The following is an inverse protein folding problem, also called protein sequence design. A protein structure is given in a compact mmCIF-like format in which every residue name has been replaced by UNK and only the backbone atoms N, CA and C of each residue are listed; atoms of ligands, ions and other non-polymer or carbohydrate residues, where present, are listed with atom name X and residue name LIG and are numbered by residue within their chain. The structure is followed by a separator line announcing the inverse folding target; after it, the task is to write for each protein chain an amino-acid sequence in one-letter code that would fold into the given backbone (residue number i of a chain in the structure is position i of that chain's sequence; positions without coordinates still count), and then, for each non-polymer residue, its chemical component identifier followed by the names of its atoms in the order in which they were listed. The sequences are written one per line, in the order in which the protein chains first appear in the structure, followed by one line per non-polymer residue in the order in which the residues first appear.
data_IF_097447307725
#
_entry.id   IF_097447307725
#
_cell.length_a   1.000
_cell.length_b   1.000
_cell.length_c   1.000
_cell.angle_alpha   90.00
_cell.angle_beta   90.00
_cell.angle_gamma   90.00
#
_symmetry.space_group_name_H-M   'P 1'
#
loop_
_entity.id
_entity.type
_entity.pdbx_description
1 polymer ?
#
# COMPACT_ATOMS: atom_id res chain seq x y z
N UNK A 1 -59.64 52.60 4.18
CA UNK A 1 -60.36 51.15 3.84
C UNK A 1 -59.63 50.51 3.18
N UNK A 2 -59.76 49.16 3.90
CA UNK A 2 -59.30 47.94 3.24
C UNK A 2 -57.96 47.64 2.21
N UNK A 3 -56.78 47.13 2.98
CA UNK A 3 -55.78 47.01 2.05
C UNK A 3 -54.87 45.61 3.25
N UNK A 4 -55.48 45.04 4.21
CA UNK A 4 -54.92 44.09 4.73
C UNK A 4 -55.32 43.24 5.28
N UNK A 5 -55.74 42.26 3.79
CA UNK A 5 -56.33 40.96 3.91
C UNK A 5 -56.03 40.18 2.13
N UNK A 6 -54.94 40.03 2.18
CA UNK A 6 -53.72 39.20 1.33
C UNK A 6 -53.58 38.13 2.14
N UNK A 7 -54.06 36.89 1.93
CA UNK A 7 -53.81 35.70 2.17
C UNK A 7 -52.30 35.16 1.86
N UNK A 8 -51.14 34.86 2.86
CA UNK A 8 -50.30 34.46 2.21
C UNK A 8 -50.64 32.62 1.68
N UNK A 9 -49.92 32.51 0.23
CA UNK A 9 -50.26 31.39 -0.15
C UNK A 9 -49.21 30.59 0.35
N UNK A 10 -49.43 29.12 0.42
CA UNK A 10 -48.79 28.16 0.55
C UNK A 10 -47.01 28.14 0.56
N UNK A 11 -46.36 28.47 1.30
CA UNK A 11 -45.48 28.48 1.61
C UNK A 11 -44.44 27.41 0.60
N UNK A 12 -44.45 27.45 -0.16
CA UNK A 12 -43.08 26.36 -1.04
C UNK A 12 -42.08 25.92 -0.10
N UNK A 13 -42.24 24.77 -0.20
CA UNK A 13 -40.44 24.40 0.60
C UNK A 13 -39.37 24.94 -0.22
N UNK A 14 -39.06 26.15 -0.06
CA UNK A 14 -37.41 25.91 -0.72
C UNK A 14 -36.48 25.22 -0.22
N UNK A 15 -36.70 24.16 -0.28
CA UNK A 15 -35.46 23.10 -0.48
C UNK A 15 -33.96 23.89 -1.03
N UNK A 16 -33.16 24.02 0.16
CA UNK A 16 -31.95 24.53 -0.29
C UNK A 16 -31.63 23.25 -1.21
N UNK A 17 -31.68 23.16 -2.39
CA UNK A 17 -31.03 22.55 -3.42
C UNK A 17 -29.58 23.57 -3.38
N UNK A 18 -28.93 23.03 -2.78
CA UNK A 18 -26.74 22.77 -2.72
C UNK A 18 -26.60 21.33 -3.86
N UNK A 19 -26.63 22.39 -4.99
CA UNK A 19 -26.17 21.20 -6.29
C UNK A 19 -25.40 20.84 -6.54
N UNK A 20 -24.09 20.70 -5.35
CA UNK A 20 -22.49 19.96 -5.26
C UNK A 20 -22.82 19.09 -4.21
N UNK A 21 -23.37 18.46 -3.61
CA UNK A 21 -23.39 17.46 -2.50
C UNK A 21 -23.24 16.14 -3.15
N UNK A 22 -24.80 16.24 -3.83
CA UNK A 22 -25.21 14.60 -4.80
C UNK A 22 -23.78 14.03 -5.84
N UNK A 23 -23.57 15.35 -6.87
CA UNK A 23 -22.52 15.51 -7.38
C UNK A 23 -21.31 15.06 -6.74
N UNK A 24 -20.94 15.48 -6.10
CA UNK A 24 -19.18 15.16 -5.09
C UNK A 24 -19.98 13.92 -4.53
N UNK A 25 -20.63 13.38 -3.99
CA UNK A 25 -20.45 12.23 -3.74
C UNK A 25 -21.19 11.31 -4.61
N UNK A 26 -21.39 11.63 -5.51
CA UNK A 26 -21.40 10.43 -6.84
C UNK A 26 -20.48 10.49 -7.19
N UNK A 27 -19.23 11.99 -7.39
CA UNK A 27 -18.16 11.62 -7.42
C UNK A 27 -17.26 11.35 -7.04
N UNK A 28 -17.42 11.37 -5.84
CA UNK A 28 -16.77 10.36 -4.53
C UNK A 28 -16.64 8.36 -4.74
N UNK A 29 -18.13 8.22 -5.06
CA UNK A 29 -18.48 7.16 -4.92
C UNK A 29 -18.09 6.44 -6.63
N UNK A 30 -17.94 7.21 -7.45
CA UNK A 30 -17.42 7.08 -9.31
C UNK A 30 -16.18 6.53 -8.50
N UNK A 31 -15.15 7.88 -7.76
CA UNK A 31 -14.01 7.84 -7.56
C UNK A 31 -13.85 6.10 -7.24
N UNK A 32 -14.27 5.88 -5.88
CA UNK A 32 -14.64 4.30 -5.80
C UNK A 32 -14.78 3.48 -6.58
N UNK A 33 -15.69 3.70 -7.34
CA UNK A 33 -16.25 2.28 -8.37
C UNK A 33 -15.74 2.21 -9.13
N UNK A 34 -15.00 3.91 -9.48
CA UNK A 34 -14.76 3.38 -11.47
C UNK A 34 -13.04 3.57 -11.27
N UNK A 35 -12.39 2.77 -10.48
CA UNK A 35 -11.05 2.43 -10.06
C UNK A 35 -10.00 3.75 -10.01
N UNK A 36 -10.15 5.15 -10.86
CA UNK A 36 -9.01 5.62 -11.31
C UNK A 36 -8.52 5.93 -9.49
N UNK A 37 -8.71 5.41 -8.55
CA UNK A 37 -8.63 5.79 -7.40
C UNK A 37 -7.98 4.08 -7.00
N UNK A 38 -7.05 3.49 -6.54
CA UNK A 38 -6.81 2.47 -6.23
C UNK A 38 -6.35 1.53 -6.88
N UNK A 39 -5.85 1.49 -8.60
CA UNK A 39 -5.30 1.28 -9.49
C UNK A 39 -3.45 0.70 -8.65
N UNK A 40 -3.17 1.25 -8.27
CA UNK A 40 -1.73 1.17 -7.69
C UNK A 40 -1.74 0.00 -6.13
N UNK A 41 -2.57 0.05 -6.20
CA UNK A 41 -3.31 -1.79 -4.96
C UNK A 41 -3.26 -2.80 -5.09
N UNK A 42 -3.28 -2.73 -6.72
CA UNK A 42 -3.75 -3.58 -7.58
C UNK A 42 -2.24 -4.27 -7.93
N UNK A 43 -1.40 -4.01 -7.31
CA UNK A 43 0.38 -3.84 -7.78
C UNK A 43 0.80 -5.25 -6.66
N UNK A 44 1.75 -5.82 -7.41
CA UNK A 44 2.08 -7.11 -6.38
C UNK A 44 2.97 -6.72 -4.99
N UNK A 45 3.62 -5.20 -5.54
CA UNK A 45 4.67 -4.60 -4.70
C UNK A 45 3.80 -3.84 -3.65
N UNK A 46 2.39 -3.35 -3.92
CA UNK A 46 1.71 -2.73 -2.74
C UNK A 46 0.92 -3.86 -1.81
N UNK A 47 0.50 -5.00 -2.55
CA UNK A 47 -0.09 -6.45 -1.94
C UNK A 47 0.86 -6.95 -1.08
N UNK A 48 2.39 -6.73 -0.90
CA UNK A 48 3.43 -7.06 -0.13
C UNK A 48 3.37 -6.51 0.59
N UNK A 49 3.51 -5.08 0.65
CA UNK A 49 3.68 -4.51 1.72
C UNK A 49 2.47 -4.58 2.77
N UNK A 50 1.06 -4.44 2.50
CA UNK A 50 -0.21 -4.59 3.14
C UNK A 50 0.03 -5.69 3.68
N UNK A 51 0.25 -6.89 2.71
CA UNK A 51 0.64 -8.19 3.87
C UNK A 51 1.29 -8.38 5.06
N UNK A 52 2.74 -7.70 4.58
CA UNK A 52 3.50 -7.17 5.68
C UNK A 52 3.29 -6.68 7.21
N UNK A 53 2.44 -5.17 6.45
CA UNK A 53 1.57 -4.80 8.02
C UNK A 53 0.51 -6.10 8.83
N UNK A 54 -0.32 -6.53 7.82
CA UNK A 54 -1.59 -7.36 7.97
C UNK A 54 -0.43 -8.56 9.53
N UNK A 55 0.18 -8.93 8.74
CA UNK A 55 1.10 -10.47 9.75
C UNK A 55 1.36 -9.32 10.74
N UNK A 56 2.35 -8.31 10.66
CA UNK A 56 2.54 -7.81 11.76
C UNK A 56 1.63 -7.52 13.01
N UNK A 57 0.61 -6.52 12.60
CA UNK A 57 -0.53 -6.21 13.31
C UNK A 57 -1.19 -7.58 13.82
N UNK A 58 -1.23 -8.32 12.88
CA UNK A 58 -2.28 -9.85 13.54
C UNK A 58 -1.37 -10.88 14.42
N UNK A 59 0.04 -10.42 14.47
CA UNK A 59 0.97 -11.52 15.21
C UNK A 59 0.85 -10.35 17.27
N UNK A 60 0.50 -8.99 16.69
CA UNK A 60 0.68 -8.06 18.05
C UNK A 60 0.22 -8.57 19.22
N UNK A 61 0.80 -8.02 20.45
CA UNK A 61 0.70 -8.28 21.82
C UNK A 61 -0.77 -7.35 21.82
N UNK A 62 -1.46 -7.73 23.13
CA UNK A 62 -2.84 -6.79 23.14
C UNK A 62 -3.08 -7.00 24.62
N UNK A 63 -3.52 -6.19 25.59
CA UNK A 63 -2.67 -6.26 26.88
C UNK A 63 -4.17 -5.21 26.79
N UNK A 64 -5.21 -5.50 28.42
CA UNK A 64 -5.82 -4.79 28.85
C UNK A 64 -7.42 -4.67 28.49
N UNK A 65 -7.67 -5.63 27.31
CA UNK A 65 -9.23 -5.95 26.74
C UNK A 65 -9.47 -7.16 25.56
N UNK A 66 -10.04 -7.56 25.49
CA UNK A 66 -10.42 -9.19 24.36
C UNK A 66 -11.31 -8.77 23.21
N UNK A 67 -11.43 -7.63 23.33
CA UNK A 67 -12.58 -6.42 22.16
C UNK A 67 -11.47 -6.98 20.40
N UNK A 68 -10.00 -6.76 21.04
CA UNK A 68 -9.57 -6.73 19.89
C UNK A 68 -8.61 -8.24 19.70
N UNK A 69 -9.11 -8.48 18.99
CA UNK A 69 -8.64 -10.41 18.16
C UNK A 69 -7.57 -9.40 16.76
N UNK A 70 -6.85 -10.60 16.96
CA UNK A 70 -5.72 -11.06 15.81
C UNK A 70 -6.53 -11.06 14.24
N UNK A 71 -8.00 -11.21 14.25
CA UNK A 71 -8.50 -10.96 12.95
C UNK A 71 -8.88 -9.27 12.70
N UNK A 72 -9.30 -8.84 14.11
CA UNK A 72 -9.41 -7.25 13.70
C UNK A 72 -8.37 -6.51 13.53
N UNK A 73 -6.90 -6.90 14.41
CA UNK A 73 -6.03 -6.28 13.72
C UNK A 73 -5.45 -6.73 12.52
N UNK A 74 -5.81 -7.55 12.05
CA UNK A 74 -4.93 -7.71 10.54
C UNK A 74 -5.80 -6.90 9.62
N UNK A 75 -7.31 -7.02 9.69
CA UNK A 75 -8.64 -6.07 9.52
C UNK A 75 -7.99 -4.48 9.46
N UNK A 76 -7.53 -4.20 10.47
CA UNK A 76 -7.29 -2.60 10.78
C UNK A 76 -6.05 -2.76 10.05
N UNK A 77 -5.05 -3.84 9.84
CA UNK A 77 -3.76 -3.14 9.10
C UNK A 77 -4.23 -2.72 7.98
N UNK A 78 -5.03 -4.09 7.04
CA UNK A 78 -4.72 -3.57 5.83
C UNK A 78 -6.40 -2.53 5.36
N UNK A 79 -6.83 -1.88 6.19
CA UNK A 79 -8.00 -0.55 6.36
C UNK A 79 -7.03 0.40 6.49
N UNK A 80 -6.05 0.95 7.38
CA UNK A 80 -4.80 1.64 7.51
C UNK A 80 -3.85 1.74 5.96
N UNK A 81 -3.66 0.74 5.57
CA UNK A 81 -2.85 0.58 4.48
C UNK A 81 -3.38 0.77 3.45
N UNK A 82 -4.49 0.42 3.29
CA UNK A 82 -5.79 1.06 1.93
C UNK A 82 -5.79 2.58 1.54
N UNK A 83 -7.05 2.24 3.08
CA UNK A 83 -7.68 3.85 2.99
C UNK A 83 -6.91 4.87 3.79
N UNK A 84 -6.43 4.45 4.70
CA UNK A 84 -5.83 5.23 5.54
C UNK A 84 -6.52 5.55 7.58
N UNK A 85 -7.51 4.51 7.11
CA UNK A 85 -8.57 4.33 8.00
C UNK A 85 -9.16 3.74 8.16
N UNK A 86 -9.50 3.29 9.60
CA UNK A 86 -10.29 1.92 10.03
C UNK A 86 -11.50 2.16 11.27
N UNK A 87 -12.85 1.82 10.52
CA UNK A 87 -13.78 2.15 12.03
C UNK A 87 -14.42 1.20 12.33
N UNK A 88 -14.53 0.91 13.70
CA UNK A 88 -15.57 -0.59 14.59
C UNK A 88 -16.58 0.57 15.26
N UNK A 89 -17.93 -0.16 15.58
CA UNK A 89 -18.66 0.04 16.34
C UNK A 89 -18.35 -0.76 17.45
N UNK A 90 -18.45 0.10 18.97
CA UNK A 90 -18.59 -1.02 19.43
C UNK A 90 -19.87 -1.42 20.38
N UNK A 91 -19.64 -2.89 20.70
CA UNK A 91 -20.99 -3.25 21.35
C UNK A 91 -20.29 -3.86 22.94
N UNK A 92 -21.24 -4.71 23.33
CA UNK A 92 -20.91 -5.08 24.78
C UNK A 92 -19.98 -6.27 24.33
N UNK A 93 -20.19 -7.31 23.44
CA UNK A 93 -19.30 -8.63 23.22
C UNK A 93 -18.30 -8.72 22.14
N UNK A 94 -18.31 -7.60 21.25
CA UNK A 94 -17.28 -7.46 20.01
C UNK A 94 -17.17 -6.09 19.57
N UNK A 95 -16.20 -6.25 18.58
CA UNK A 95 -15.86 -4.75 17.45
C UNK A 95 -16.37 -5.75 16.41
N UNK A 96 -17.70 -4.18 15.64
CA UNK A 96 -18.10 -4.87 13.78
C UNK A 96 -17.84 -3.77 13.47
N UNK A 97 -16.89 -4.09 12.08
CA UNK A 97 -16.05 -3.67 11.28
C UNK A 97 -17.62 -2.95 10.67
N UNK A 98 -17.14 -1.45 10.37
CA UNK A 98 -18.10 -0.46 9.34
C UNK A 98 -17.47 -0.46 7.96
N UNK A 99 -18.35 -0.47 7.26
CA UNK A 99 -17.34 -0.10 5.66
C UNK A 99 -17.32 0.81 5.39
N UNK A 100 -18.19 1.96 5.75
CA UNK A 100 -18.39 3.00 5.04
C UNK A 100 -18.94 3.85 6.40
N UNK A 101 -18.45 5.26 6.30
CA UNK A 101 -19.15 6.29 7.38
C UNK A 101 -18.86 7.86 6.80
N UNK A 102 -19.71 8.52 7.66
CA UNK A 102 -20.00 10.05 7.64
C UNK A 102 -19.75 10.47 8.94
N UNK A 103 -18.88 11.62 9.39
CA UNK A 103 -19.14 12.18 10.41
C UNK A 103 -19.41 13.68 11.05
N UNK A 104 -19.73 13.98 11.61
CA UNK A 104 -19.54 15.41 12.40
C UNK A 104 -18.70 15.69 13.07
N UNK A 105 -17.75 16.65 13.17
CA UNK A 105 -16.50 17.30 13.84
C UNK A 105 -17.50 18.36 14.47
N UNK A 106 -16.73 18.90 15.94
CA UNK A 106 -16.74 19.60 16.67
C UNK A 106 -14.96 20.20 16.44
N UNK A 107 -14.44 21.12 16.95
CA UNK A 107 -12.98 22.35 16.96
C UNK A 107 -12.21 21.16 16.12
N UNK A 108 -12.37 20.07 14.77
CA UNK A 108 -11.46 18.98 14.76
C UNK A 108 -11.85 17.41 15.29
N UNK A 109 -12.55 17.55 15.99
CA UNK A 109 -12.92 16.25 16.98
C UNK A 109 -14.09 15.60 16.52
N UNK A 110 -14.23 14.16 15.99
CA UNK A 110 -15.65 14.00 15.85
C UNK A 110 -16.31 13.93 17.07
N UNK A 111 -17.63 14.13 16.67
CA UNK A 111 -18.75 14.03 17.90
C UNK A 111 -19.78 12.75 17.43
N UNK A 112 -20.08 12.72 16.20
CA UNK A 112 -20.87 11.47 15.95
C UNK A 112 -20.37 11.06 14.26
N UNK A 113 -20.83 9.60 14.57
CA UNK A 113 -20.80 9.19 13.09
C UNK A 113 -22.35 8.28 12.68
N UNK A 114 -22.32 8.54 11.25
CA UNK A 114 -23.35 8.06 10.86
C UNK A 114 -22.24 6.32 9.51
N UNK A 115 -22.84 4.91 10.70
CA UNK A 115 -22.43 3.96 10.28
C UNK A 115 -23.21 3.28 9.31
N UNK A 116 -21.69 2.82 8.11
CA UNK A 116 -22.50 1.36 6.79
C UNK A 116 -22.08 0.59 7.33
N UNK A 117 -22.92 -0.62 7.99
CA UNK A 117 -22.35 -2.07 8.19
C UNK A 117 -22.57 -2.63 7.45
N UNK A 118 -21.71 -3.78 6.99
CA UNK A 118 -21.91 -4.79 5.81
C UNK A 118 -22.16 -5.81 6.52
N UNK A 119 -23.41 -6.33 5.97
CA UNK A 119 -23.97 -7.61 6.48
C UNK A 119 -24.58 -8.82 4.98
N UNK A 120 -24.04 -10.34 5.38
CA UNK A 120 -23.83 -10.84 3.87
C UNK A 120 -25.55 -10.59 3.21
N UNK A 121 -26.13 -10.76 4.06
CA UNK A 121 -27.97 -10.32 3.80
C UNK A 121 -28.17 -8.63 3.85
N UNK A 122 -27.78 -7.95 3.71
CA UNK A 122 -27.45 -6.80 3.17
C UNK A 122 -26.95 -5.88 4.48
N UNK A 123 -26.38 -4.98 4.10
CA UNK A 123 -26.05 -3.96 5.00
C UNK A 123 -27.31 -2.78 5.50
N UNK A 124 -26.99 -2.32 6.87
CA UNK A 124 -27.71 -1.59 7.77
C UNK A 124 -26.69 0.30 7.60
N UNK A 125 -27.40 0.82 7.87
CA UNK A 125 -26.78 1.99 8.61
C UNK A 125 -27.44 2.29 10.08
N UNK A 126 -26.69 3.08 10.86
CA UNK A 126 -27.01 3.29 11.90
C UNK A 126 -25.69 4.88 12.49
N UNK A 127 -26.87 5.57 13.41
CA UNK A 127 -26.05 6.67 13.82
C UNK A 127 -25.58 6.13 15.18
N UNK A 128 -24.39 6.53 15.84
CA UNK A 128 -23.89 6.40 16.84
C UNK A 128 -22.58 7.59 17.34
N UNK A 129 -22.94 7.73 18.85
CA UNK A 129 -22.11 8.78 19.43
C UNK A 129 -20.44 8.50 19.63
N UNK A 130 -19.43 9.76 19.38
CA UNK A 130 -18.07 9.08 19.11
C UNK A 130 -17.66 8.40 19.77
N UNK A 131 -18.27 8.53 21.27
CA UNK A 131 -17.76 6.85 22.04
C UNK A 131 -17.60 5.79 21.58
N UNK A 132 -18.64 5.80 21.09
CA UNK A 132 -19.17 3.95 20.46
C UNK A 132 -18.60 4.38 19.47
N UNK A 133 -17.31 4.49 19.45
CA UNK A 133 -17.19 3.88 17.81
C UNK A 133 -15.55 4.44 18.09
N UNK A 134 -14.88 3.32 17.76
CA UNK A 134 -13.13 3.06 17.59
C UNK A 134 -13.17 3.51 15.98
N UNK A 135 -12.05 5.00 15.62
CA UNK A 135 -12.04 5.22 14.79
C UNK A 135 -10.04 5.16 14.83
N UNK A 136 -9.59 4.43 14.26
CA UNK A 136 -8.14 4.33 13.62
C UNK A 136 -7.81 5.15 13.02
N UNK A 137 -6.86 6.08 13.08
CA UNK A 137 -5.96 7.07 11.48
C UNK A 137 -4.88 6.67 11.19
N UNK A 138 -4.46 6.72 10.25
CA UNK A 138 -2.96 7.04 9.66
C UNK A 138 -2.88 8.20 9.18
N UNK A 139 -1.77 8.82 9.22
CA UNK A 139 -1.26 9.91 8.14
C UNK A 139 -2.18 11.18 8.17
N UNK A 140 -2.93 11.36 9.08
CA UNK A 140 -3.89 12.61 9.20
C UNK A 140 -3.39 13.66 8.52
N UNK A 141 -4.10 14.52 8.15
CA UNK A 141 -3.58 15.83 7.64
C UNK A 141 -4.13 17.16 8.58
N UNK A 142 -3.25 17.60 8.96
CA UNK A 142 -3.40 19.21 9.68
C UNK A 142 -4.51 19.81 9.53
N UNK A 143 -5.29 19.73 7.84
CA UNK A 143 -6.64 20.49 7.33
C UNK A 143 -7.86 19.97 8.01
N UNK A 144 -7.28 18.73 7.80
CA UNK A 144 -8.43 17.57 8.40
C UNK A 144 -7.72 16.39 9.58
N UNK A 145 -8.07 17.03 10.44
CA UNK A 145 -7.19 15.96 11.72
C UNK A 145 -8.04 14.68 11.83
N UNK A 146 -9.33 14.74 11.97
CA UNK A 146 -10.40 13.75 11.76
C UNK A 146 -10.60 12.70 10.42
N UNK A 147 -9.45 12.89 9.70
CA UNK A 147 -9.29 11.98 8.50
C UNK A 147 -7.98 11.43 8.29
N UNK A 148 -7.66 10.21 7.89
CA UNK A 148 -6.84 9.12 7.91
C UNK A 148 -6.21 9.59 6.49
N UNK A 149 -5.14 9.18 5.55
CA UNK A 149 -4.79 9.37 4.71
C UNK A 149 -3.72 7.77 4.84
N UNK A 150 -4.19 7.13 3.38
CA UNK A 150 -3.38 6.44 3.00
C UNK A 150 -2.10 6.30 2.78
N UNK A 151 -1.03 5.41 2.94
CA UNK A 151 0.27 5.62 2.56
C UNK A 151 0.34 6.14 0.97
N UNK A 152 -0.20 5.29 -0.45
CA UNK A 152 -0.19 5.47 -1.55
C UNK A 152 -0.85 7.06 -1.96
N UNK A 153 -2.09 7.45 -1.32
CA UNK A 153 -1.95 8.47 -1.59
C UNK A 153 -1.28 9.79 -1.13
N UNK A 154 -0.26 9.37 -0.60
CA UNK A 154 0.77 10.46 -0.15
C UNK A 154 1.64 10.16 -1.30
N UNK A 155 1.73 9.16 -2.01
CA UNK A 155 2.91 8.69 -3.05
C UNK A 155 1.92 8.90 -4.38
N UNK A 156 0.78 9.82 -4.68
CA UNK A 156 0.24 9.03 -5.85
C UNK A 156 1.00 9.63 -7.15
N UNK A 157 2.02 10.29 -7.80
CA UNK A 157 2.19 10.52 -8.92
C UNK A 157 3.26 9.19 -8.93
N UNK A 158 4.26 8.54 -7.97
CA UNK A 158 5.09 7.22 -7.97
C UNK A 158 4.07 6.06 -7.74
N UNK A 159 2.68 6.08 -7.57
CA UNK A 159 1.97 4.64 -7.68
C UNK A 159 1.20 4.98 -9.27
N UNK A 160 0.91 6.19 -9.79
CA UNK A 160 0.61 6.36 -11.19
C UNK A 160 1.65 5.44 -12.51
N UNK A 161 2.99 6.19 -12.08
CA UNK A 161 3.92 5.51 -12.87
C UNK A 161 4.06 3.91 -12.22
N UNK A 162 4.27 3.73 -11.09
CA UNK A 162 4.59 2.38 -11.18
C UNK A 162 2.95 1.56 -11.81
N UNK A 163 1.92 1.70 -11.97
CA UNK A 163 0.78 0.81 -12.35
C UNK A 163 1.04 1.08 -13.97
N UNK A 164 1.55 2.41 -14.62
CA UNK A 164 1.56 2.43 -16.00
C UNK A 164 2.60 1.58 -16.78
N UNK A 165 4.15 1.63 -15.82
CA UNK A 165 5.09 0.30 -15.76
C UNK A 165 4.21 -0.99 -16.25
N UNK A 166 3.99 -1.37 -15.47
CA UNK A 166 3.98 -2.36 -15.19
C UNK A 166 2.51 -2.71 -16.31
N UNK A 167 1.87 -1.94 -16.37
CA UNK A 167 0.72 -1.95 -18.06
C UNK A 167 1.60 -2.29 -19.17
N UNK A 168 2.41 -1.38 -19.01
CA UNK A 168 2.86 -0.91 -20.72
C UNK A 168 4.05 -2.43 -20.57
N UNK A 169 4.73 -2.79 -19.58
CA UNK A 169 5.11 -4.11 -19.63
C UNK A 169 4.45 -5.46 -20.17
N UNK A 170 3.39 -5.56 -19.21
CA UNK A 170 2.53 -6.64 -20.01
C UNK A 170 1.99 -6.24 -21.27
N UNK A 171 1.56 -5.20 -21.66
CA UNK A 171 0.95 -5.21 -22.87
C UNK A 171 2.31 -5.60 -24.03
N UNK A 172 3.45 -4.70 -23.90
CA UNK A 172 4.49 -5.35 -24.88
C UNK A 172 4.89 -6.45 -24.61
N UNK A 173 4.78 -7.60 -23.51
CA UNK A 173 4.88 -8.92 -23.64
C UNK A 173 4.12 -9.82 -24.00
N UNK A 174 2.48 -8.99 -24.14
CA UNK A 174 1.42 -9.84 -25.45
C UNK A 174 1.45 -9.52 -26.48
N UNK A 175 1.68 -7.89 -26.88
CA UNK A 175 1.59 -7.73 -28.31
C UNK A 175 3.02 -7.55 -28.71
N UNK A 176 3.79 -7.32 -28.85
CA UNK A 176 5.40 -7.20 -29.18
C UNK A 176 6.17 -8.38 -30.18
N UNK A 177 6.44 -8.41 -31.08
CA UNK A 177 7.48 -9.36 -31.84
C UNK A 177 8.83 -9.99 -30.85
N UNK A 178 8.58 -9.99 -29.79
CA UNK A 178 9.96 -10.30 -28.87
C UNK A 178 11.21 -11.35 -29.30
N UNK A 179 11.96 -11.37 -30.05
CA UNK A 179 12.80 -12.25 -30.24
C UNK A 179 12.80 -12.47 -31.75
N UNK A 180 11.95 -11.68 -32.62
CA UNK A 180 11.78 -12.12 -33.86
C UNK A 180 12.77 -11.16 -35.16
N UNK A 181 12.83 -12.17 -36.09
CA UNK A 181 13.53 -11.57 -36.61
C UNK A 181 13.34 -11.94 -37.97
N UNK A 182 13.73 -10.19 -39.13
CA UNK A 182 12.87 -10.25 -40.78
C UNK A 182 14.53 -10.73 -41.04
N UNK A 183 14.64 -11.73 -41.99
CA UNK A 183 15.73 -11.53 -43.21
C UNK A 183 14.95 -11.46 -44.50
N UNK A 184 15.71 -10.68 -45.29
CA UNK A 184 15.44 -10.05 -46.24
C UNK A 184 15.87 -11.51 -47.27
N UNK A 185 15.13 -11.16 -48.34
CA UNK A 185 15.50 -12.47 -49.63
C UNK A 185 14.47 -11.58 -50.65
N UNK A 186 15.72 -12.50 -52.20
CA UNK A 186 15.42 -11.80 -53.80
C UNK A 186 13.77 -11.84 -53.42
N UNK A 187 12.92 -11.05 -54.27
CA UNK A 187 11.54 -10.66 -54.64
C UNK A 187 11.06 -11.82 -55.67
N UNK A 188 9.65 -12.24 -54.81
CA UNK A 188 8.92 -13.03 -55.84
C UNK A 188 6.98 -12.19 -56.01
N UNK A 189 6.32 -12.20 -56.84
CA UNK A 189 5.58 -11.61 -56.85
C UNK A 189 4.39 -11.72 -56.50
N UNK A 190 3.80 -11.19 -55.81
CA UNK A 190 2.76 -11.21 -55.03
C UNK A 190 2.10 -11.29 -53.68
N UNK A 191 3.04 -10.95 -52.56
CA UNK A 191 3.14 -11.12 -50.72
C UNK A 191 2.58 -9.63 -50.40
N UNK A 192 1.41 -9.74 -49.82
CA UNK A 192 0.47 -8.66 -49.55
C UNK A 192 1.36 -8.40 -47.67
N UNK A 193 1.84 -7.17 -47.85
CA UNK A 193 2.65 -6.18 -46.70
C UNK A 193 1.54 -6.28 -45.59
N UNK A 194 0.44 -6.16 -46.06
CA UNK A 194 -0.51 -5.74 -44.56
C UNK A 194 -0.99 -7.31 -43.50
N UNK A 195 -1.00 -7.98 -44.54
CA UNK A 195 -1.17 -9.61 -43.72
C UNK A 195 0.50 -9.52 -43.46
N UNK A 196 1.44 -9.45 -43.60
CA UNK A 196 2.78 -10.04 -43.29
C UNK A 196 2.64 -8.80 -41.94
N UNK A 197 2.74 -7.65 -41.62
CA UNK A 197 2.63 -6.83 -40.85
C UNK A 197 1.47 -7.62 -39.78
N UNK A 198 0.54 -8.11 -40.11
CA UNK A 198 -0.39 -8.24 -38.84
C UNK A 198 0.15 -10.18 -38.33
N UNK A 199 0.86 -10.34 -39.08
CA UNK A 199 1.27 -12.01 -38.63
C UNK A 199 2.84 -11.98 -37.29
N UNK A 200 3.19 -10.57 -36.91
CA UNK A 200 4.20 -10.03 -36.28
C UNK A 200 3.63 -10.03 -35.17
N UNK A 201 2.18 -9.84 -34.77
CA UNK A 201 1.79 -9.06 -33.24
C UNK A 201 2.06 -10.60 -32.55
N UNK A 202 2.33 -10.53 -31.38
CA UNK A 202 2.15 -11.58 -30.12
C UNK A 202 3.16 -12.42 -31.05
N UNK A 203 3.72 -12.77 -31.85
CA UNK A 203 4.82 -13.85 -32.68
C UNK A 203 6.02 -13.88 -31.47
N UNK A 204 6.59 -14.81 -31.29
CA UNK A 204 8.25 -15.23 -30.12
C UNK A 204 9.00 -15.79 -30.81
N UNK A 205 10.44 -15.24 -30.99
CA UNK A 205 11.57 -16.01 -31.95
C UNK A 205 10.89 -16.48 -33.61
N UNK A 206 10.00 -16.03 -33.87
CA UNK A 206 9.81 -16.33 -35.39
C UNK A 206 11.02 -15.50 -36.09
N UNK A 207 11.12 -16.18 -37.51
CA UNK A 207 12.07 -16.49 -38.32
C UNK A 207 11.22 -16.05 -40.02
N UNK A 208 10.81 -14.59 -40.17
CA UNK A 208 10.40 -14.30 -41.48
C UNK A 208 11.33 -13.63 -42.46
N UNK A 209 10.93 -14.46 -43.49
CA UNK A 209 11.48 -14.05 -44.94
C UNK A 209 11.29 -13.08 -45.52
N UNK A 210 11.38 -11.80 -45.60
CA UNK A 210 10.84 -10.23 -46.17
C UNK A 210 11.19 -10.37 -47.33
N UNK A 211 10.69 -9.68 -48.44
CA UNK A 211 11.50 -9.33 -49.63
C UNK A 211 12.04 -8.14 -49.73
N UNK A 212 13.69 -8.27 -50.26
CA UNK A 212 14.83 -6.81 -50.21
C UNK A 212 14.02 -5.74 -50.69
N UNK A 213 14.59 -4.53 -50.14
CA UNK A 213 13.82 -3.55 -51.42
C UNK A 213 14.95 -2.98 -52.08
N UNK A 214 16.32 -3.58 -52.65
CA UNK A 214 17.57 -3.75 -52.73
C UNK A 214 17.36 -3.89 -54.33
N UNK A 215 16.73 -3.01 -55.21
CA UNK A 215 17.08 -3.47 -56.79
C UNK A 215 18.14 -3.99 -57.15
N UNK A 216 18.12 -5.44 -57.54
CA UNK A 216 19.68 -5.89 -58.16
C UNK A 216 19.76 -5.41 -59.12
N UNK A 217 20.15 -4.04 -59.97
CA UNK A 217 20.86 -3.83 -61.33
C UNK A 217 21.74 -4.53 -61.52
N UNK A 218 21.32 -4.71 -63.19
CA UNK A 218 21.14 -6.10 -63.74
C UNK A 218 22.22 -6.26 -64.41
N UNK A 219 23.08 -7.41 -63.68
CA UNK A 219 24.50 -8.36 -63.76
C UNK A 219 25.40 -7.81 -62.76
N UNK A 220 25.14 -7.32 -61.13
CA UNK A 220 26.49 -7.51 -60.26
C UNK A 220 25.89 -8.49 -59.31
N UNK A 221 27.19 -8.92 -58.40
CA UNK A 221 26.97 -9.63 -57.46
C UNK A 221 25.83 -9.40 -56.40
N UNK A 222 25.22 -10.60 -56.21
CA UNK A 222 24.12 -10.65 -55.22
C UNK A 222 24.29 -9.87 -53.96
N UNK A 223 23.30 -8.62 -53.64
CA UNK A 223 23.74 -8.26 -52.19
C UNK A 223 23.88 -9.41 -50.93
N UNK A 224 25.29 -9.63 -50.81
CA UNK A 224 25.51 -10.95 -49.45
C UNK A 224 24.94 -9.63 -48.55
N UNK A 225 24.88 -8.35 -48.65
CA UNK A 225 24.15 -7.51 -46.96
C UNK A 225 22.91 -7.69 -47.20
N UNK A 226 21.83 -8.45 -48.04
CA UNK A 226 20.60 -8.78 -47.51
C UNK A 226 19.95 -9.68 -47.01
N UNK A 227 20.99 -10.49 -46.35
CA UNK A 227 20.98 -11.69 -45.56
C UNK A 227 21.15 -11.48 -44.15
N UNK A 228 20.83 -10.15 -43.92
CA UNK A 228 21.12 -9.64 -42.33
C UNK A 228 19.79 -9.70 -41.90
N UNK A 229 19.85 -10.95 -40.24
CA UNK A 229 18.43 -10.34 -39.92
C UNK A 229 18.63 -9.05 -39.16
N UNK A 230 17.12 -8.79 -39.51
CA UNK A 230 16.87 -7.38 -38.49
C UNK A 230 16.24 -7.94 -37.43
N UNK A 231 16.55 -7.24 -36.13
CA UNK A 231 15.51 -7.78 -35.33
C UNK A 231 14.35 -6.74 -34.79
N UNK A 232 13.17 -6.98 -34.87
CA UNK A 232 11.87 -6.71 -34.08
C UNK A 232 11.64 -5.95 -32.85
N UNK A 233 12.59 -6.68 -31.86
CA UNK A 233 12.53 -6.52 -30.84
C UNK A 233 12.07 -5.16 -29.90
N UNK A 234 11.17 -4.46 -29.49
CA UNK A 234 11.63 -2.95 -28.56
C UNK A 234 12.58 -3.10 -27.78
N UNK A 235 13.63 -1.88 -28.28
CA UNK A 235 14.92 -1.61 -27.03
C UNK A 235 14.56 -1.11 -25.92
N UNK A 236 14.17 -2.29 -25.07
CA UNK A 236 13.77 -2.16 -23.76
C UNK A 236 14.77 -1.55 -23.30
N UNK A 237 16.09 -1.83 -22.97
CA UNK A 237 17.57 -1.75 -22.87
C UNK A 237 17.94 -0.45 -22.15
N UNK A 238 17.64 0.72 -23.37
CA UNK A 238 17.92 1.95 -23.68
C UNK A 238 16.66 3.18 -23.18
N UNK A 239 15.66 1.99 -23.39
CA UNK A 239 14.40 2.55 -22.20
C UNK A 239 14.45 2.49 -20.90
N UNK A 240 15.47 1.84 -20.47
CA UNK A 240 15.52 2.06 -18.75
C UNK A 240 14.35 1.56 -18.05
N UNK A 241 13.74 0.46 -18.53
CA UNK A 241 12.40 0.00 -18.17
C UNK A 241 12.73 -0.56 -17.03
N UNK A 242 13.52 -1.94 -16.97
CA UNK A 242 13.94 -2.42 -15.62
C UNK A 242 14.74 -1.41 -13.96
N UNK A 243 15.23 -0.72 -14.12
CA UNK A 243 15.71 0.33 -13.47
C UNK A 243 14.31 1.43 -12.97
N UNK A 244 13.56 1.96 -13.60
CA UNK A 244 12.50 2.87 -13.52
C UNK A 244 11.51 1.81 -12.71
N UNK A 245 11.48 0.87 -12.79
CA UNK A 245 10.12 -0.30 -12.64
C UNK A 245 11.08 -0.39 -10.73
N UNK A 246 12.46 -0.81 -10.62
CA UNK A 246 12.96 -1.21 -9.73
C UNK A 246 12.93 0.34 -8.84
N UNK A 247 13.16 1.08 -9.05
CA UNK A 247 12.99 2.89 -8.86
C UNK A 247 11.73 3.24 -7.89
N UNK A 248 10.66 2.61 -8.75
CA UNK A 248 9.81 2.70 -8.86
C UNK A 248 8.79 2.26 -7.53
N UNK A 249 9.20 0.87 -7.23
CA UNK A 249 8.91 0.14 -6.24
C UNK A 249 9.20 -0.24 -5.05
N UNK A 250 10.67 0.68 -5.35
CA UNK A 250 11.26 1.06 -4.00
C UNK A 250 10.69 2.43 -3.30
N UNK A 251 10.82 3.08 -3.93
CA UNK A 251 9.86 4.25 -3.22
C UNK A 251 8.10 3.82 -2.56
N UNK A 252 7.85 3.15 -3.48
CA UNK A 252 6.50 2.60 -2.75
C UNK A 252 6.49 2.24 -1.63
N UNK A 253 7.66 1.12 -1.60
CA UNK A 253 7.98 -0.02 -0.34
C UNK A 253 8.58 0.82 0.64
N UNK A 254 9.57 1.95 0.30
CA UNK A 254 9.79 3.31 1.53
C UNK A 254 8.29 4.13 1.81
N UNK A 255 7.91 4.11 1.36
CA UNK A 255 6.11 5.47 1.75
C UNK A 255 4.84 4.11 2.59
N UNK A 256 5.51 2.67 2.65
CA UNK A 256 4.86 1.82 3.59
C UNK A 256 5.98 1.45 4.84
N UNK A 257 7.03 2.07 4.90
CA UNK A 257 8.09 1.64 5.78
C UNK A 257 8.49 0.28 5.44
N UNK A 258 8.78 -0.18 4.90
CA UNK A 258 9.20 -1.11 4.08
C UNK A 258 10.33 -1.21 3.50
N UNK A 259 11.88 -1.84 4.02
CA UNK A 259 12.88 -1.88 3.52
C UNK A 259 12.93 -2.46 2.17
N UNK A 260 13.67 -1.77 0.84
CA UNK A 260 13.41 -2.93 -0.51
C UNK A 260 14.31 -3.89 -0.26
N UNK A 261 15.48 -4.02 1.46
CA UNK A 261 16.27 -5.11 1.21
C UNK A 261 15.34 -6.05 1.77
N UNK A 262 14.35 -6.27 2.10
CA UNK A 262 13.07 -7.33 2.01
C UNK A 262 13.01 -8.34 1.03
N UNK A 263 13.39 -7.37 -0.24
CA UNK A 263 13.05 -7.45 -1.62
C UNK A 263 13.96 -8.32 -2.26
N UNK A 264 15.41 -8.05 -1.98
CA UNK A 264 16.31 -8.36 -2.93
C UNK A 264 16.86 -9.34 -2.80
N UNK A 265 17.00 -10.32 -3.66
CA UNK A 265 17.32 -11.50 -3.98
C UNK A 265 19.00 -11.89 -3.35
N UNK A 266 19.79 -10.99 -3.17
CA UNK A 266 20.82 -11.03 -2.31
C UNK A 266 20.86 -10.47 -0.50
N UNK A 267 19.82 -10.30 -0.35
CA UNK A 267 19.60 -10.24 1.15
C UNK A 267 20.37 -11.50 1.99
N UNK A 268 20.74 -11.23 3.10
CA UNK A 268 21.33 -11.82 4.46
C UNK A 268 19.96 -11.83 5.48
N UNK A 269 20.39 -12.95 5.79
CA UNK A 269 19.51 -13.22 7.57
C UNK A 269 19.59 -12.06 8.31
N UNK A 270 20.84 -11.46 8.69
CA UNK A 270 20.90 -10.14 9.58
C UNK A 270 19.97 -9.01 8.99
N UNK A 271 20.30 -8.71 7.28
CA UNK A 271 19.77 -7.52 6.50
C UNK A 271 18.07 -7.51 6.80
N UNK A 272 17.61 -9.01 7.10
CA UNK A 272 16.11 -8.89 7.03
C UNK A 272 15.57 -8.67 8.08
N UNK A 273 16.33 -9.01 9.33
CA UNK A 273 15.63 -9.06 10.44
C UNK A 273 16.41 -7.57 11.18
N UNK A 274 17.02 -6.69 10.18
CA UNK A 274 17.03 -5.71 10.70
C UNK A 274 16.07 -4.33 10.00
N UNK A 275 15.58 -5.04 8.69
CA UNK A 275 14.71 -4.50 7.98
C UNK A 275 13.52 -5.13 8.91
N UNK A 276 13.08 -5.99 9.15
CA UNK A 276 12.25 -6.48 9.89
C UNK A 276 11.93 -5.48 11.11
N UNK A 277 12.95 -5.11 11.92
CA UNK A 277 13.08 -4.48 12.71
C UNK A 277 12.62 -3.07 12.73
N UNK A 278 13.03 -2.46 12.14
CA UNK A 278 12.88 -0.95 11.34
C UNK A 278 11.47 -0.92 10.88
N UNK A 279 10.98 -2.02 10.33
CA UNK A 279 9.13 -1.85 9.97
C UNK A 279 8.50 -1.86 11.25
N UNK A 280 8.78 -2.78 12.07
CA UNK A 280 8.00 -3.17 13.20
C UNK A 280 8.06 -1.70 14.52
N UNK A 281 9.23 -1.37 14.13
CA UNK A 281 9.45 0.62 15.08
C UNK A 281 9.05 1.12 14.99
N UNK A 282 9.00 1.76 13.58
CA UNK A 282 9.02 2.96 12.59
C UNK A 282 7.94 3.16 11.99
N UNK A 283 7.02 1.95 11.45
CA UNK A 283 6.07 1.79 10.45
C UNK A 283 4.65 1.51 11.55
N UNK A 284 4.76 0.27 11.96
CA UNK A 284 4.01 -0.42 12.93
C UNK A 284 3.50 0.00 14.29
N UNK A 285 4.70 0.06 15.24
CA UNK A 285 4.72 0.38 17.06
C UNK A 285 4.04 1.80 16.89
N UNK A 286 3.93 3.02 15.92
CA UNK A 286 3.58 4.19 16.18
C UNK A 286 1.53 4.04 16.10
N UNK A 287 1.63 3.32 15.11
CA UNK A 287 0.52 3.06 14.69
C UNK A 287 -0.73 2.46 15.61
N UNK A 288 -0.03 1.27 16.34
CA UNK A 288 -0.77 0.52 17.56
C UNK A 288 -0.80 1.19 18.68
N UNK A 289 0.34 2.68 18.93
CA UNK A 289 0.34 3.50 20.39
C UNK A 289 -0.45 4.11 19.94
N UNK A 290 -0.77 4.83 18.75
CA UNK A 290 -2.20 5.86 18.57
C UNK A 290 -3.94 4.65 18.55
N UNK A 291 -3.71 3.54 18.11
CA UNK A 291 -4.46 2.93 18.14
C UNK A 291 -5.30 2.57 20.18
N UNK A 292 -4.01 2.27 20.53
CA UNK A 292 -4.37 1.75 22.22
C UNK A 292 -4.74 2.76 22.95
N UNK A 293 -3.98 4.34 22.75
CA UNK A 293 -5.00 5.78 23.22
C UNK A 293 -6.02 5.82 23.09
N UNK A 294 -6.45 5.81 21.55
CA UNK A 294 -8.00 6.15 21.11
C UNK A 294 -8.74 4.58 22.09
N UNK A 295 -8.16 3.82 21.87
CA UNK A 295 -9.18 2.24 22.56
C UNK A 295 -9.23 2.57 24.33
N UNK A 296 -8.12 2.91 24.63
CA UNK A 296 -7.97 3.09 26.49
C UNK A 296 -9.31 4.52 26.75
N UNK A 297 -8.97 5.39 25.95
CA UNK A 297 -10.27 6.68 26.12
C UNK A 297 -11.46 6.40 25.78
N UNK A 298 -11.86 5.14 25.20
CA UNK A 298 -13.48 5.05 24.76
C UNK A 298 -14.12 3.82 25.38
N UNK A 299 -12.71 2.87 26.05
CA UNK A 299 -12.65 1.86 26.79
C UNK A 299 -12.51 1.86 27.99
N UNK A 300 -12.55 3.02 28.46
CA UNK A 300 -12.24 3.16 30.20
C UNK A 300 -11.14 3.06 30.50
N UNK A 301 -10.39 1.85 30.31
CA UNK A 301 -9.65 1.54 30.78
C UNK A 301 -7.95 1.17 29.95
N UNK A 302 -7.04 1.33 30.40
CA UNK A 302 -5.74 1.12 30.21
C UNK A 302 -5.58 -0.17 29.25
N UNK A 303 -5.73 0.21 27.87
CA UNK A 303 -5.42 -1.03 26.20
C UNK A 303 -3.60 -0.43 26.07
N UNK A 304 -3.05 -1.67 26.36
CA UNK A 304 -1.47 -1.76 25.23
C UNK A 304 -1.40 -2.37 24.44
N UNK A 305 -1.24 -2.00 23.36
CA UNK A 305 -0.55 -2.82 21.96
C UNK A 305 0.99 -2.67 21.21
N UNK A 306 1.50 -4.03 21.75
CA UNK A 306 3.06 -4.27 21.04
C UNK A 306 3.29 -4.79 19.90
N UNK A 307 4.13 -5.00 18.48
CA UNK A 307 4.28 -5.03 17.74
C UNK A 307 5.81 -5.72 17.76
N UNK A 308 6.36 -4.98 18.49
CA UNK A 308 7.93 -4.97 18.74
C UNK A 308 8.38 -6.52 19.12
N UNK A 309 8.02 -7.03 20.66
CA UNK A 309 8.40 -8.21 21.69
C UNK A 309 7.88 -9.14 20.39
N UNK A 310 6.89 -9.55 19.62
CA UNK A 310 6.32 -10.76 18.98
C UNK A 310 7.11 -10.82 17.75
N UNK A 311 7.40 -10.01 16.29
CA UNK A 311 8.13 -9.56 15.88
C UNK A 311 9.49 -10.32 16.17
N UNK A 312 10.30 -9.83 16.83
CA UNK A 312 11.50 -10.21 17.58
C UNK A 312 11.76 -11.47 18.30
N UNK A 313 11.03 -12.12 18.10
CA UNK A 313 11.04 -14.31 18.72
C UNK A 313 11.96 -15.05 18.19
N UNK A 314 12.25 -14.36 16.90
CA UNK A 314 13.85 -14.95 15.89
C UNK A 314 15.20 -14.66 16.36
N UNK A 315 14.92 -13.24 17.06
CA UNK A 315 16.24 -12.81 17.76
C UNK A 315 16.62 -13.45 18.92
N UNK A 316 16.19 -14.77 19.70
CA UNK A 316 16.38 -15.31 21.11
C UNK A 316 17.86 -15.84 21.40
N UNK A 317 18.63 -15.98 19.89
CA UNK A 317 20.11 -16.17 20.08
C UNK A 317 20.99 -15.10 20.37
N UNK A 318 20.26 -13.33 19.69
CA UNK A 318 21.26 -12.90 19.95
C UNK A 318 20.91 -12.61 21.74
N UNK A 319 19.56 -12.48 21.69
CA UNK A 319 19.32 -11.91 23.31
C UNK A 319 20.03 -13.30 24.22
N UNK A 320 20.21 -14.06 23.65
CA UNK A 320 20.86 -15.09 25.17
C UNK A 320 22.56 -14.51 25.02
N UNK A 321 22.90 -14.70 23.96
CA UNK A 321 24.24 -14.06 24.14
C UNK A 321 24.45 -13.00 24.57
N UNK A 322 23.82 -11.93 24.21
CA UNK A 322 23.43 -10.61 24.87
C UNK A 322 23.65 -10.85 26.64
N UNK A 323 22.76 -11.93 27.15
CA UNK A 323 22.65 -12.09 28.50
C UNK A 323 23.80 -12.62 29.49
N UNK A 324 24.55 -13.41 28.23
CA UNK A 324 25.38 -14.23 28.87
C UNK A 324 26.62 -13.52 28.99
N UNK A 325 27.05 -12.42 28.25
CA UNK A 325 27.62 -11.61 28.15
C UNK A 325 27.98 -10.28 29.21
N UNK A 326 26.08 -10.13 29.54
CA UNK A 326 26.05 -9.28 30.55
C UNK A 326 26.37 -10.13 31.91
N UNK A 327 25.47 -11.34 31.97
CA UNK A 327 26.03 -12.36 33.46
C UNK A 327 27.42 -12.32 33.54
N UNK A 328 28.24 -12.20 32.69
CA UNK A 328 29.87 -12.50 32.79
C UNK A 328 30.43 -11.39 33.12
N UNK A 329 30.14 -9.98 32.86
CA UNK A 329 30.31 -8.67 32.79
C UNK A 329 29.87 -8.34 34.36
N UNK A 330 28.52 -8.85 35.07
CA UNK A 330 28.34 -8.81 36.01
C UNK A 330 29.30 -9.41 36.95
N UNK A 331 29.71 -10.54 36.61
CA UNK A 331 30.50 -11.46 37.65
C UNK A 331 31.96 -11.03 37.53
N UNK A 332 32.61 -10.62 36.70
CA UNK A 332 33.84 -9.46 36.22
C UNK A 332 33.56 -8.03 37.32
N UNK A 333 32.77 -7.63 37.19
CA UNK A 333 32.52 -6.59 38.03
C UNK A 333 32.20 -6.88 39.59
N UNK A 334 31.75 -8.00 39.99
CA UNK A 334 31.89 -8.29 41.17
C UNK A 334 33.52 -8.57 41.30
N UNK A 335 34.20 -9.80 40.96
CA UNK A 335 35.58 -9.66 41.20
C UNK A 335 36.46 -8.77 41.51
N UNK A 336 36.32 -7.94 40.14
CA UNK A 336 36.57 -6.18 40.27
C UNK A 336 36.70 -5.73 41.72
N UNK A 337 35.72 -6.10 42.57
CA UNK A 337 34.90 -5.03 43.34
C UNK A 337 34.37 -4.01 43.28
N UNK A 338 33.97 -3.57 42.35
CA UNK A 338 33.27 -2.77 41.86
C UNK A 338 32.28 -2.52 42.55
N UNK A 339 31.58 -0.72 42.97
CA UNK A 339 30.44 -0.99 44.04
C UNK A 339 29.43 -0.53 43.04
N UNK A 340 28.24 -1.30 43.43
CA UNK A 340 27.44 -2.04 43.20
C UNK A 340 26.34 -0.61 42.37
N UNK A 341 26.57 0.78 43.18
CA UNK A 341 26.05 2.17 42.54
C UNK A 341 26.62 2.04 40.90
N UNK A 342 27.82 2.09 40.89
CA UNK A 342 28.57 2.53 39.77
C UNK A 342 28.15 1.27 38.77
N UNK A 343 27.61 0.37 39.16
CA UNK A 343 27.11 -0.65 38.39
C UNK A 343 25.74 -0.73 37.95
N UNK A 344 25.45 -0.30 38.52
CA UNK A 344 23.37 0.11 38.06
C UNK A 344 23.90 1.83 37.46
N UNK A 345 24.46 2.26 37.72
CA UNK A 345 24.56 3.80 36.91
C UNK A 345 25.26 3.69 35.92
N UNK A 346 26.01 2.83 35.72
CA UNK A 346 26.30 2.10 34.20
C UNK A 346 25.37 0.88 33.25
N UNK A 347 24.37 0.32 33.87
CA UNK A 347 23.24 0.01 33.28
C UNK A 347 22.40 1.07 33.26
N UNK A 348 21.64 1.78 34.00
CA UNK A 348 21.22 2.81 33.49
C UNK A 348 21.60 4.35 32.01
N UNK A 349 22.62 3.97 31.83
CA UNK A 349 23.90 5.06 31.20
C UNK A 349 23.27 4.75 29.95
N UNK A 350 22.60 2.90 29.69
CA UNK A 350 22.69 2.16 28.49
C UNK A 350 20.93 2.21 28.46
N UNK A 351 19.96 2.82 28.88
CA UNK A 351 18.65 2.71 29.39
C UNK A 351 18.00 1.29 29.51
N UNK A 352 18.85 0.68 30.42
CA UNK A 352 18.57 -0.86 30.26
C UNK A 352 18.00 -0.73 31.78
N UNK A 353 16.26 -0.24 32.02
CA UNK A 353 15.67 -0.39 33.53
C UNK A 353 16.35 -2.27 34.16
#
# INVERSE_FOLDING_TARGET
MFGFLKRRGPQLEQRSSMSGFTAELMAARESYVSGRRGIGELTGTVQACVSLWEGGMALADVDGTDLLTRAHLAMTARALALRGEAVFLIRDDRLVPCSDWDLRTRDGRPTAYRLSISEAGGGRSETALAAEVLHFRAGADVAAPWAGTAPLKRAQITAGLLHALETALSEIYEQSPLGTQIVPFPETTATDLTKLGREFRGKRGAILLRESVQVAAAGGPSPSQDWRPNDLTPDLERAMTGESLAAARGSIMAVFGVLPALTNPAATGPSVREAQRHLAQWALQPLVKLMAEEMSVKLLQPVGIDVVRPLQAFDAGGRARAFGAMVQALTAAKEAGLDPQAVEDSLKLVDWE
#
